data_IF_918997983430
#
_entry.id   IF_918997983430
#
_cell.length_a   1.000
_cell.length_b   1.000
_cell.length_c   1.000
_cell.angle_alpha   90.00
_cell.angle_beta   90.00
_cell.angle_gamma   90.00
#
_symmetry.space_group_name_H-M   'P 1'
#
loop_
_entity.id
_entity.type
_entity.pdbx_description
1 polymer ?
#
# COMPACT_ATOMS: atom_id res chain seq x y z
N UNK A 1 -40.10 -26.01 -40.49
CA UNK A 1 -39.91 -25.32 -39.20
C UNK A 1 -39.33 -25.53 -38.31
N UNK A 2 -39.63 -26.79 -37.46
CA UNK A 2 -39.06 -27.60 -36.45
C UNK A 2 -37.03 -27.32 -36.64
N UNK A 3 -36.94 -28.44 -37.73
CA UNK A 3 -35.91 -28.29 -38.71
C UNK A 3 -34.69 -27.20 -38.60
N UNK A 4 -35.33 -25.89 -39.06
CA UNK A 4 -34.32 -24.61 -38.69
C UNK A 4 -34.45 -24.29 -37.79
N UNK A 5 -34.40 -24.40 -37.13
CA UNK A 5 -34.71 -23.50 -35.22
C UNK A 5 -33.84 -24.87 -34.99
N UNK A 6 -34.02 -25.97 -34.95
CA UNK A 6 -32.93 -26.76 -35.14
C UNK A 6 -31.41 -26.70 -35.36
N UNK A 7 -31.44 -26.27 -36.96
CA UNK A 7 -30.49 -25.65 -36.88
C UNK A 7 -29.72 -24.45 -36.58
N UNK A 8 -30.85 -23.33 -36.34
CA UNK A 8 -30.21 -22.23 -35.63
C UNK A 8 -29.46 -22.13 -34.37
N UNK A 9 -30.10 -23.30 -33.15
CA UNK A 9 -29.97 -23.65 -31.71
C UNK A 9 -28.33 -24.26 -32.49
N UNK A 10 -27.90 -25.20 -32.72
CA UNK A 10 -26.30 -25.56 -33.22
C UNK A 10 -25.50 -24.65 -33.58
N UNK A 11 -25.92 -24.33 -34.67
CA UNK A 11 -25.19 -22.81 -35.13
C UNK A 11 -24.79 -21.70 -33.80
N UNK A 12 -25.73 -21.82 -33.36
CA UNK A 12 -25.93 -20.87 -31.91
C UNK A 12 -24.91 -20.85 -30.85
N UNK A 13 -25.00 -22.32 -30.56
CA UNK A 13 -24.32 -23.68 -29.78
C UNK A 13 -22.40 -23.24 -30.15
N UNK A 14 -22.07 -23.74 -31.26
CA UNK A 14 -20.84 -23.47 -31.98
C UNK A 14 -20.36 -21.89 -31.66
N UNK A 15 -20.89 -21.42 -32.20
CA UNK A 15 -20.90 -19.25 -32.32
C UNK A 15 -20.14 -19.52 -30.85
N UNK A 16 -21.28 -19.56 -29.99
CA UNK A 16 -20.83 -19.70 -28.05
C UNK A 16 -19.52 -19.97 -27.93
N UNK A 17 -19.57 -21.37 -28.47
CA UNK A 17 -18.44 -21.95 -27.87
C UNK A 17 -16.56 -21.58 -28.65
N UNK A 18 -16.85 -21.01 -30.00
CA UNK A 18 -15.65 -20.26 -30.26
C UNK A 18 -15.44 -19.08 -29.89
N UNK A 19 -16.57 -17.98 -29.08
CA UNK A 19 -16.30 -16.76 -28.56
C UNK A 19 -15.66 -17.07 -27.38
N UNK A 20 -16.24 -18.86 -26.62
CA UNK A 20 -15.48 -18.91 -24.96
C UNK A 20 -14.01 -19.38 -25.34
N UNK A 21 -13.67 -19.95 -26.47
CA UNK A 21 -12.78 -20.52 -26.57
C UNK A 21 -11.64 -18.68 -26.69
N UNK A 22 -12.47 -18.12 -27.94
CA UNK A 22 -11.12 -16.74 -27.88
C UNK A 22 -11.04 -16.00 -26.67
N UNK A 23 -11.96 -15.92 -26.13
CA UNK A 23 -12.03 -15.64 -24.65
C UNK A 23 -10.72 -15.86 -23.76
N UNK A 24 -10.83 -17.31 -23.76
CA UNK A 24 -9.65 -18.08 -22.87
C UNK A 24 -8.75 -17.93 -23.55
N UNK A 25 -7.82 -17.66 -24.71
CA UNK A 25 -7.40 -17.17 -25.23
C UNK A 25 -6.97 -15.82 -24.95
N UNK A 26 -7.57 -15.08 -24.78
CA UNK A 26 -7.16 -13.86 -24.55
C UNK A 26 -6.91 -13.60 -22.98
N UNK A 27 -7.44 -14.34 -22.36
CA UNK A 27 -7.08 -14.21 -20.78
C UNK A 27 -5.44 -14.73 -20.57
N UNK A 28 -5.42 -15.69 -21.38
CA UNK A 28 -4.59 -16.26 -20.90
C UNK A 28 -2.75 -15.15 -21.43
N UNK A 29 -3.22 -14.54 -22.30
CA UNK A 29 -2.30 -13.40 -22.66
C UNK A 29 -2.09 -12.28 -21.76
N UNK A 30 -2.85 -11.99 -21.40
CA UNK A 30 -3.26 -10.87 -20.30
C UNK A 30 -3.03 -11.57 -18.43
N UNK A 31 -2.88 -12.69 -18.45
CA UNK A 31 -3.06 -13.17 -17.41
C UNK A 31 -1.82 -12.66 -16.47
N UNK A 32 -0.73 -12.67 -16.80
CA UNK A 32 0.18 -11.66 -16.55
C UNK A 32 0.11 -9.95 -15.51
N UNK A 33 -0.64 -9.60 -16.29
CA UNK A 33 -0.78 -8.39 -16.33
C UNK A 33 -1.84 -8.04 -14.87
N UNK A 34 -2.82 -9.48 -15.38
CA UNK A 34 -4.32 -9.36 -14.28
C UNK A 34 -3.50 -9.84 -13.17
N UNK A 35 -2.62 -10.85 -13.11
CA UNK A 35 -1.90 -11.48 -11.98
C UNK A 35 -1.35 -10.14 -10.79
N UNK A 36 -0.22 -9.46 -11.97
CA UNK A 36 0.19 -8.32 -11.05
C UNK A 36 -0.86 -7.12 -10.74
N UNK A 37 -2.13 -7.11 -11.55
CA UNK A 37 -2.79 -6.23 -11.11
C UNK A 37 -3.71 -6.41 -9.71
N UNK A 38 -3.97 -7.77 -9.32
CA UNK A 38 -4.51 -8.15 -8.29
C UNK A 38 -3.72 -9.40 -7.10
N UNK A 39 -2.25 -8.95 -7.68
CA UNK A 39 -1.71 -8.99 -6.61
C UNK A 39 -1.74 -8.67 -5.11
N UNK A 40 -1.67 -9.60 -4.03
CA UNK A 40 -1.90 -9.00 -2.67
C UNK A 40 -0.89 -8.02 -3.00
N UNK A 41 -1.40 -6.58 -2.33
CA UNK A 41 -0.44 -5.43 -1.61
C UNK A 41 0.32 -6.03 -0.40
N UNK A 42 1.55 -6.33 -0.67
CA UNK A 42 2.19 -6.56 0.26
C UNK A 42 3.16 -5.44 1.07
N UNK A 43 2.74 -5.30 1.85
CA UNK A 43 3.16 -4.12 3.12
C UNK A 43 4.77 -4.17 2.68
N UNK A 44 5.49 -3.19 2.61
CA UNK A 44 6.78 -2.98 2.21
C UNK A 44 7.39 -3.52 0.87
N UNK A 45 6.39 -3.56 -0.37
CA UNK A 45 6.84 -3.45 -1.66
C UNK A 45 7.03 -2.41 -2.27
N UNK A 46 6.19 -1.46 -1.58
CA UNK A 46 6.03 0.25 -2.20
C UNK A 46 7.39 0.68 -1.48
N UNK A 47 7.85 1.90 -1.95
CA UNK A 47 9.04 2.66 -1.72
C UNK A 47 8.27 3.33 -0.58
N UNK A 48 8.29 3.07 0.72
CA UNK A 48 7.93 3.98 2.08
C UNK A 48 8.34 5.15 1.75
N UNK A 49 7.83 6.03 1.46
CA UNK A 49 8.20 7.70 1.95
C UNK A 49 7.87 7.88 3.12
N UNK A 50 8.53 7.51 4.10
CA UNK A 50 8.53 7.94 5.13
C UNK A 50 9.53 8.30 6.30
N UNK A 51 10.46 8.10 5.05
CA UNK A 51 12.09 8.73 5.43
C UNK A 51 12.16 10.31 5.51
N UNK A 52 12.19 10.76 7.01
CA UNK A 52 12.46 12.07 7.31
C UNK A 52 12.84 12.97 5.84
N UNK A 53 11.61 13.98 5.82
CA UNK A 53 12.68 14.86 4.17
C UNK A 53 14.42 15.06 4.40
N UNK A 54 14.40 16.04 5.49
CA UNK A 54 15.90 15.93 6.14
C UNK A 54 15.92 15.19 7.36
N UNK A 55 17.01 14.14 7.55
CA UNK A 55 17.01 13.18 8.63
C UNK A 55 18.28 14.00 9.19
N UNK A 56 18.91 15.61 8.87
CA UNK A 56 19.99 16.00 10.11
C UNK A 56 18.99 16.58 10.62
N UNK A 57 18.05 17.09 10.80
CA UNK A 57 17.14 17.63 11.93
C UNK A 57 17.27 17.07 13.24
N UNK A 58 17.37 15.92 13.40
CA UNK A 58 17.00 14.51 14.23
C UNK A 58 19.08 14.69 15.04
N UNK A 59 19.72 15.41 14.47
CA UNK A 59 21.08 15.05 14.98
C UNK A 59 21.60 16.13 15.88
N UNK A 60 20.51 17.06 16.09
CA UNK A 60 21.14 18.06 17.46
C UNK A 60 19.24 18.82 17.82
N UNK A 61 18.99 18.59 18.64
CA UNK A 61 17.52 19.24 19.64
C UNK A 61 17.86 20.76 19.35
N UNK A 62 16.39 21.15 18.93
CA UNK A 62 16.06 22.77 17.96
C UNK A 62 15.81 23.40 19.62
N UNK A 63 15.72 24.95 20.17
CA UNK A 63 15.42 25.38 21.01
C UNK A 63 14.49 24.91 21.63
N UNK A 64 13.24 24.63 21.18
CA UNK A 64 11.73 24.09 21.77
C UNK A 64 12.06 22.89 22.81
N UNK A 65 13.17 22.17 21.91
CA UNK A 65 13.22 20.85 22.52
C UNK A 65 14.17 21.19 23.77
N UNK A 66 15.26 21.74 23.94
CA UNK A 66 15.95 21.95 24.67
C UNK A 66 15.34 22.83 25.72
N UNK A 67 14.52 23.80 26.14
CA UNK A 67 13.28 24.31 27.02
C UNK A 67 12.48 23.22 27.47
N UNK A 68 11.70 22.28 26.80
CA UNK A 68 11.72 21.08 27.15
C UNK A 68 12.05 20.15 28.06
N UNK A 69 13.38 19.96 27.47
CA UNK A 69 14.36 19.21 28.58
C UNK A 69 15.00 20.00 29.55
N UNK A 70 14.71 21.38 29.59
CA UNK A 70 15.68 22.60 30.86
C UNK A 70 13.84 21.96 31.63
N UNK A 71 12.45 22.00 31.26
CA UNK A 71 11.52 21.76 32.75
C UNK A 71 11.58 20.54 33.41
N UNK A 72 11.88 19.53 32.04
CA UNK A 72 12.20 17.77 32.77
C UNK A 72 13.02 17.74 33.61
N UNK A 73 14.16 18.37 33.73
CA UNK A 73 15.56 18.65 34.57
C UNK A 73 14.91 18.98 35.67
N UNK A 74 14.77 20.14 35.63
CA UNK A 74 14.13 20.99 37.32
C UNK A 74 12.99 20.44 38.06
N UNK A 75 12.11 19.75 37.46
CA UNK A 75 11.09 18.74 37.89
C UNK A 75 11.39 17.44 38.69
N UNK A 76 12.15 16.99 37.51
CA UNK A 76 13.14 15.76 37.99
C UNK A 76 13.99 16.35 39.59
N UNK A 77 14.55 17.08 39.27
CA UNK A 77 15.58 17.60 40.95
C UNK A 77 14.29 17.73 41.70
N UNK A 78 13.78 18.38 41.50
CA UNK A 78 12.45 18.94 42.67
C UNK A 78 11.80 17.30 43.18
N UNK A 79 11.46 16.73 42.41
CA UNK A 79 11.19 15.52 43.19
C UNK A 79 12.55 14.33 43.85
N UNK A 80 13.79 15.00 43.20
CA UNK A 80 14.37 14.27 44.44
C UNK A 80 14.55 15.07 45.33
N UNK A 81 13.96 16.18 46.01
CA UNK A 81 14.77 16.79 46.43
C UNK A 81 15.92 18.02 46.46
N UNK A 82 16.08 18.20 45.21
CA UNK A 82 17.05 18.96 44.78
C UNK A 82 17.20 20.23 43.93
N UNK A 83 17.89 21.67 44.15
CA UNK A 83 17.37 22.70 43.47
C UNK A 83 18.70 22.20 42.36
N UNK A 84 17.39 22.77 40.73
CA UNK A 84 18.20 23.04 39.71
C UNK A 84 18.80 24.70 39.67
N UNK A 85 19.53 24.31 39.32
CA UNK A 85 20.10 25.73 38.52
C UNK A 85 20.55 25.94 37.16
N UNK A 86 19.79 26.76 36.39
CA UNK A 86 19.92 26.93 34.70
C UNK A 86 21.31 27.96 34.41
N UNK A 87 22.46 27.54 34.31
CA UNK A 87 23.67 28.42 33.94
C UNK A 87 23.25 29.31 32.66
#
# INVERSE_FOLDING_TARGET
MVDSVSIAYVLLFVASGALVYLIMKMIKRNQQSVIAENAPVIAGADELGGQAKDPAQFNEPDDDALDEMGDLLASAAEAQGIEYEED
#
